data_IF_235218393168
#
_entry.id   IF_235218393168
#
_cell.length_a   1.000
_cell.length_b   1.000
_cell.length_c   1.000
_cell.angle_alpha   90.00
_cell.angle_beta   90.00
_cell.angle_gamma   90.00
#
_symmetry.space_group_name_H-M   'P 1'
#
loop_
_entity.id
_entity.type
_entity.pdbx_description
1 polymer ?
#
# COMPACT_ATOMS: atom_id res chain seq x y z
N UNK A 1 -39.65 -0.61 56.76
CA UNK A 1 -39.58 -1.36 55.85
C UNK A 1 -38.30 -1.89 55.19
N UNK A 2 -37.78 -2.56 55.46
CA UNK A 2 -36.31 -2.32 55.14
C UNK A 2 -36.12 -3.76 54.26
N UNK A 3 -35.09 -3.53 53.04
CA UNK A 3 -34.98 -4.70 52.13
C UNK A 3 -33.88 -5.13 52.53
N UNK A 4 -32.60 -6.50 52.17
CA UNK A 4 -31.69 -6.64 52.65
C UNK A 4 -30.69 -6.69 51.38
N UNK A 5 -29.59 -6.21 51.68
CA UNK A 5 -28.51 -6.43 50.92
C UNK A 5 -27.86 -7.63 50.52
N UNK A 6 -28.40 -8.35 49.39
CA UNK A 6 -27.47 -9.17 48.81
C UNK A 6 -25.77 -9.09 48.25
N UNK A 7 -25.24 -9.58 49.12
CA UNK A 7 -23.33 -9.66 48.36
C UNK A 7 -23.24 -10.86 47.92
N UNK A 8 -23.29 -10.57 46.44
CA UNK A 8 -22.75 -11.55 45.52
C UNK A 8 -20.50 -12.05 45.82
N UNK A 9 -20.73 -13.09 46.58
CA UNK A 9 -19.23 -13.38 46.91
C UNK A 9 -18.61 -13.86 44.65
N UNK A 10 -17.86 -13.40 44.41
CA UNK A 10 -17.45 -14.02 43.45
C UNK A 10 -16.18 -14.53 43.64
N UNK A 11 -15.66 -15.91 43.42
CA UNK A 11 -14.73 -16.72 43.63
C UNK A 11 -13.83 -16.86 41.96
N UNK A 12 -13.15 -16.09 42.13
CA UNK A 12 -11.72 -16.24 40.89
C UNK A 12 -10.69 -17.36 41.04
N UNK A 13 -11.32 -17.86 39.97
CA UNK A 13 -10.60 -19.43 39.70
C UNK A 13 -9.19 -19.18 38.70
N UNK A 14 -8.16 -18.92 39.83
CA UNK A 14 -6.80 -18.62 38.85
C UNK A 14 -6.57 -20.32 38.35
N UNK A 15 -6.59 -19.93 36.56
CA UNK A 15 -6.09 -20.84 35.76
C UNK A 15 -4.65 -20.47 35.68
N UNK A 16 -3.95 -22.02 35.94
CA UNK A 16 -2.63 -21.67 36.00
C UNK A 16 -2.54 -22.29 34.07
N UNK A 17 -1.73 -21.55 33.56
CA UNK A 17 -1.43 -22.06 31.76
C UNK A 17 0.03 -21.91 31.93
N UNK A 18 -0.03 -23.54 31.72
CA UNK A 18 0.88 -24.66 31.32
C UNK A 18 1.71 -24.17 30.48
N UNK A 19 3.33 -23.56 29.89
CA UNK A 19 3.38 -23.57 28.79
C UNK A 19 4.01 -24.91 28.30
N UNK A 20 3.40 -24.82 27.03
CA UNK A 20 4.00 -26.48 26.39
C UNK A 20 5.15 -25.17 24.96
N UNK A 21 6.32 -25.86 25.38
CA UNK A 21 7.22 -26.02 23.80
C UNK A 21 6.82 -26.54 23.16
N UNK A 22 5.80 -25.98 22.12
CA UNK A 22 5.66 -26.31 20.53
C UNK A 22 6.88 -26.74 19.76
N UNK A 23 7.60 -27.73 19.47
CA UNK A 23 8.91 -27.97 18.26
C UNK A 23 8.13 -27.29 16.75
N UNK A 24 8.91 -26.56 16.87
CA UNK A 24 9.30 -26.03 15.06
C UNK A 24 9.34 -26.90 14.10
N UNK A 25 8.60 -28.19 13.85
CA UNK A 25 9.57 -29.06 12.57
C UNK A 25 8.19 -30.37 12.25
N UNK A 26 8.45 -29.74 10.35
CA UNK A 26 7.85 -30.24 9.59
C UNK A 26 6.13 -29.55 9.11
N UNK A 27 6.59 -28.60 8.05
CA UNK A 27 5.50 -29.18 6.68
C UNK A 27 5.60 -27.78 6.38
N UNK A 28 6.72 -27.75 5.70
CA UNK A 28 6.98 -26.52 4.20
C UNK A 28 6.36 -27.74 3.11
N UNK A 29 5.24 -27.64 2.89
CA UNK A 29 4.87 -27.85 1.66
C UNK A 29 5.05 -26.68 0.07
N UNK A 30 5.94 -27.28 -0.09
CA UNK A 30 6.38 -26.21 -1.60
C UNK A 30 5.44 -26.58 -2.59
N UNK A 31 5.01 -25.90 -3.10
CA UNK A 31 4.48 -26.09 -4.50
C UNK A 31 5.32 -26.38 -5.36
N UNK A 32 5.69 -27.40 -5.75
CA UNK A 32 6.09 -27.93 -7.13
C UNK A 32 5.97 -26.92 -8.23
N UNK A 33 7.50 -26.17 -8.95
CA UNK A 33 7.12 -25.64 -10.41
C UNK A 33 7.71 -26.52 -11.41
N UNK A 34 5.81 -26.71 -11.95
CA UNK A 34 5.52 -27.43 -13.23
C UNK A 34 5.07 -26.31 -14.08
N UNK A 35 5.41 -26.53 -15.18
CA UNK A 35 4.64 -25.57 -15.97
C UNK A 35 4.47 -24.67 -16.41
N UNK A 36 5.94 -23.36 -16.90
CA UNK A 36 5.40 -22.87 -18.16
C UNK A 36 7.07 -23.08 -18.68
N UNK A 37 7.08 -23.71 -19.50
CA UNK A 37 8.35 -23.91 -20.46
C UNK A 37 7.55 -22.63 -21.39
N UNK A 38 9.35 -21.78 -21.18
CA UNK A 38 9.31 -21.48 -22.33
C UNK A 38 10.80 -20.52 -21.99
N UNK A 39 11.20 -21.40 -21.24
CA UNK A 39 13.03 -21.26 -21.06
C UNK A 39 13.97 -21.01 -22.04
N UNK A 40 14.18 -19.88 -22.50
CA UNK A 40 15.31 -19.96 -23.56
C UNK A 40 16.70 -20.51 -23.08
N UNK A 41 17.21 -21.86 -22.90
CA UNK A 41 18.05 -22.09 -22.29
C UNK A 41 19.62 -21.64 -22.58
N UNK A 42 19.94 -20.81 -21.23
CA UNK A 42 20.88 -19.91 -21.40
C UNK A 42 22.06 -20.80 -20.83
N UNK A 43 23.07 -21.52 -22.59
CA UNK A 43 23.72 -22.25 -22.06
C UNK A 43 25.18 -21.50 -22.82
N UNK A 44 26.23 -21.66 -22.03
CA UNK A 44 27.51 -21.00 -22.13
C UNK A 44 28.30 -21.49 -22.14
N UNK A 45 28.80 -21.61 -23.49
CA UNK A 45 30.22 -22.40 -24.25
C UNK A 45 31.33 -21.46 -23.50
N UNK A 46 31.85 -23.00 -22.88
CA UNK A 46 33.55 -22.39 -22.60
C UNK A 46 34.98 -22.25 -23.55
N UNK A 47 35.69 -22.16 -23.48
CA UNK A 47 36.97 -21.81 -24.26
C UNK A 47 37.36 -23.55 -24.46
N UNK A 48 37.25 -24.13 -23.72
CA UNK A 48 37.52 -25.63 -23.79
C UNK A 48 36.69 -26.65 -24.82
N UNK A 49 35.61 -25.97 -25.30
CA UNK A 49 34.48 -26.24 -26.29
C UNK A 49 32.88 -27.17 -25.21
N UNK A 50 33.22 -26.97 -23.82
CA UNK A 50 32.72 -27.70 -23.17
C UNK A 50 31.37 -26.27 -22.56
N UNK A 51 29.70 -27.18 -23.12
CA UNK A 51 28.80 -26.55 -22.59
C UNK A 51 28.79 -26.13 -21.42
N UNK A 52 28.46 -25.47 -20.76
CA UNK A 52 27.71 -25.25 -18.98
C UNK A 52 26.25 -24.96 -19.09
N UNK A 53 25.65 -25.68 -18.38
CA UNK A 53 24.33 -24.85 -18.48
C UNK A 53 24.00 -24.55 -16.90
N UNK A 54 23.91 -23.12 -17.26
CA UNK A 54 23.35 -22.35 -16.04
C UNK A 54 22.49 -22.75 -15.17
N UNK A 55 21.49 -23.22 -15.31
CA UNK A 55 20.46 -23.78 -14.52
C UNK A 55 20.52 -24.86 -14.01
N UNK A 56 21.68 -25.42 -14.18
CA UNK A 56 21.76 -26.86 -13.21
C UNK A 56 22.32 -26.65 -12.40
N UNK A 57 23.36 -27.13 -11.94
CA UNK A 57 23.78 -27.39 -9.99
C UNK A 57 25.50 -27.18 -10.64
N UNK A 58 26.05 -26.03 -10.47
CA UNK A 58 27.22 -26.07 -10.98
C UNK A 58 28.25 -26.63 -10.41
N UNK A 59 29.42 -27.18 -10.31
CA UNK A 59 30.25 -27.94 -9.17
C UNK A 59 30.74 -26.92 -9.17
N UNK A 60 30.81 -27.12 -7.88
CA UNK A 60 32.09 -25.81 -7.00
C UNK A 60 33.16 -25.88 -7.08
N UNK A 61 34.05 -25.76 -7.69
CA UNK A 61 35.34 -25.86 -8.15
C UNK A 61 36.03 -24.43 -6.91
N UNK A 62 37.32 -24.56 -6.91
CA UNK A 62 38.31 -23.63 -5.99
C UNK A 62 37.98 -22.17 -6.79
N UNK A 63 38.45 -22.23 -8.14
CA UNK A 63 38.75 -21.54 -9.06
C UNK A 63 36.93 -20.32 -9.19
N UNK A 64 35.78 -21.22 -9.25
CA UNK A 64 34.64 -20.80 -9.23
C UNK A 64 34.88 -19.97 -7.97
N UNK A 65 35.10 -20.65 -6.63
CA UNK A 65 34.29 -19.57 -5.73
C UNK A 65 35.69 -18.53 -5.83
N UNK A 66 36.85 -18.50 -5.83
CA UNK A 66 38.02 -17.04 -6.04
C UNK A 66 37.50 -16.63 -6.80
N UNK A 67 36.72 -16.51 -8.16
CA UNK A 67 36.26 -15.90 -9.14
C UNK A 67 34.80 -14.72 -8.43
N UNK A 68 34.19 -15.95 -7.63
CA UNK A 68 32.88 -15.56 -7.25
C UNK A 68 33.39 -14.34 -6.07
N UNK A 69 34.60 -14.42 -5.34
CA UNK A 69 34.87 -13.87 -4.04
C UNK A 69 35.80 -12.43 -4.98
N UNK A 70 36.16 -12.25 -5.78
CA UNK A 70 36.58 -11.78 -6.67
C UNK A 70 35.54 -10.42 -7.20
N UNK A 71 34.62 -10.97 -7.71
CA UNK A 71 33.44 -10.66 -7.96
C UNK A 71 33.32 -9.54 -7.41
N UNK A 72 32.38 -10.47 -5.66
CA UNK A 72 31.64 -9.51 -4.91
C UNK A 72 32.39 -8.20 -4.35
N UNK A 73 33.95 -8.27 -4.36
CA UNK A 73 34.63 -7.08 -3.66
C UNK A 73 34.09 -6.24 -4.41
N UNK A 74 34.41 -6.46 -6.08
CA UNK A 74 34.27 -5.26 -7.27
C UNK A 74 32.86 -5.23 -7.01
N UNK A 75 31.70 -5.86 -6.45
CA UNK A 75 30.32 -5.40 -6.65
C UNK A 75 30.47 -4.29 -5.68
N UNK A 76 31.15 -4.49 -4.49
CA UNK A 76 31.24 -3.50 -3.25
C UNK A 76 31.65 -2.61 -3.62
N UNK A 77 33.06 -2.71 -4.11
CA UNK A 77 33.45 -1.19 -4.67
C UNK A 77 32.51 -0.47 -5.17
N UNK A 78 31.86 -0.94 -6.59
CA UNK A 78 30.86 -0.44 -7.00
C UNK A 78 29.75 0.81 -6.12
N UNK A 79 29.48 -0.08 -5.26
CA UNK A 79 28.33 0.33 -4.04
C UNK A 79 28.70 1.67 -3.63
N UNK A 80 30.21 1.34 -2.98
CA UNK A 80 30.56 2.42 -1.84
C UNK A 80 30.72 3.57 -3.11
N UNK A 81 31.54 3.23 -4.45
CA UNK A 81 31.61 4.76 -5.04
C UNK A 81 30.27 5.32 -5.40
N UNK A 82 29.37 4.36 -5.58
CA UNK A 82 27.88 5.26 -5.57
C UNK A 82 27.15 6.12 -4.57
N UNK A 83 27.67 5.85 -3.48
CA UNK A 83 27.03 6.39 -2.46
C UNK A 83 28.00 7.61 -1.79
N UNK A 84 29.19 7.62 -2.25
CA UNK A 84 30.16 8.76 -2.62
C UNK A 84 29.62 9.89 -3.42
N UNK A 85 29.17 8.94 -4.40
CA UNK A 85 28.37 10.11 -5.72
C UNK A 85 27.30 10.96 -5.56
N UNK A 86 26.63 9.95 -4.62
CA UNK A 86 25.06 10.20 -4.16
C UNK A 86 25.75 11.48 -2.98
N UNK A 87 26.59 11.32 -2.11
CA UNK A 87 26.93 12.19 -1.11
C UNK A 87 27.66 13.28 -1.89
N UNK A 88 27.98 13.33 -2.37
CA UNK A 88 29.16 14.74 -3.07
C UNK A 88 28.35 15.57 -3.51
N UNK A 89 26.79 15.20 -3.87
CA UNK A 89 25.83 15.93 -5.06
C UNK A 89 25.22 17.14 -4.37
N UNK A 90 24.99 17.23 -2.39
CA UNK A 90 24.27 17.64 -1.52
C UNK A 90 24.71 19.17 -0.81
N UNK A 91 26.17 19.14 -0.96
CA UNK A 91 27.08 20.15 -0.85
C UNK A 91 27.05 21.44 -1.54
N UNK A 92 26.30 22.38 -1.36
CA UNK A 92 25.95 23.78 -1.67
C UNK A 92 27.35 24.42 -0.68
N UNK A 93 28.62 24.84 -1.25
CA UNK A 93 29.66 25.30 -0.44
C UNK A 93 29.28 27.36 -0.03
N UNK A 94 29.59 27.87 0.51
CA UNK A 94 29.77 29.35 1.26
C UNK A 94 28.87 29.99 0.63
N UNK A 95 28.58 31.24 1.40
CA UNK A 95 29.45 32.34 2.56
C UNK A 95 28.12 33.06 3.06
N UNK A 96 28.05 33.44 4.95
CA UNK A 96 28.83 34.23 5.46
C UNK A 96 28.89 34.31 7.12
N UNK A 97 29.94 34.36 8.09
CA UNK A 97 30.15 34.30 8.71
C UNK A 97 29.36 35.38 9.29
N UNK A 98 28.88 35.37 10.50
CA UNK A 98 28.62 36.53 12.05
C UNK A 98 28.57 35.81 13.13
N UNK A 99 29.58 36.38 13.97
CA UNK A 99 29.45 35.57 15.51
C UNK A 99 29.22 36.95 16.48
N UNK A 100 28.62 36.84 17.22
CA UNK A 100 28.20 37.56 18.87
C UNK A 100 26.57 36.67 19.23
N UNK A 101 26.66 36.33 20.24
CA UNK A 101 27.46 36.16 21.61
C UNK A 101 26.25 36.39 23.08
N UNK A 102 26.97 35.57 24.12
CA UNK A 102 26.28 35.87 25.16
C UNK A 102 24.50 34.97 25.68
N UNK A 103 24.49 34.59 26.97
CA UNK A 103 23.54 33.58 27.30
C UNK A 103 22.52 34.66 27.74
N UNK A 104 21.28 34.10 27.65
CA UNK A 104 20.54 33.76 29.03
C UNK A 104 19.06 33.11 28.96
N UNK A 105 18.70 32.37 30.49
CA UNK A 105 17.53 32.08 30.66
C UNK A 105 16.32 31.87 29.95
N UNK A 106 15.51 30.48 29.98
CA UNK A 106 13.78 30.78 30.42
C UNK A 106 13.08 30.91 29.33
N UNK A 107 12.14 29.96 28.84
CA UNK A 107 11.08 29.92 28.69
C UNK A 107 10.43 30.85 27.69
N UNK A 108 9.71 30.26 26.50
CA UNK A 108 8.70 30.69 25.37
C UNK A 108 8.19 29.78 24.28
N UNK A 109 7.20 29.47 24.72
CA UNK A 109 6.28 29.02 23.17
C UNK A 109 6.86 29.15 22.33
N UNK A 110 7.89 28.82 21.48
CA UNK A 110 8.15 28.81 19.85
C UNK A 110 7.32 27.70 19.07
N UNK A 111 6.05 28.01 18.56
CA UNK A 111 5.38 27.76 16.72
C UNK A 111 6.53 27.58 16.09
N UNK A 112 7.26 25.79 16.35
CA UNK A 112 8.14 25.98 14.46
C UNK A 112 6.96 26.23 13.27
N UNK A 113 6.62 27.46 13.15
CA UNK A 113 6.50 27.74 11.29
C UNK A 113 7.27 27.36 10.48
N UNK A 114 7.39 26.03 10.51
CA UNK A 114 7.99 25.59 9.28
C UNK A 114 8.22 26.09 7.71
N UNK A 115 9.64 26.54 7.63
CA UNK A 115 9.63 27.15 6.26
C UNK A 115 9.45 26.60 5.05
N UNK A 116 8.31 27.17 4.86
CA UNK A 116 7.44 26.69 3.87
C UNK A 116 8.78 27.37 2.21
N UNK A 117 9.84 26.29 2.12
CA UNK A 117 10.25 26.44 0.57
C UNK A 117 9.14 26.15 -0.11
N UNK A 118 8.82 27.03 -1.41
CA UNK A 118 7.97 27.09 -2.28
C UNK A 118 8.93 25.86 -3.13
N UNK A 119 8.02 24.63 -3.43
CA UNK A 119 7.91 23.48 -4.40
C UNK A 119 8.87 23.86 -5.48
N UNK A 120 9.94 23.15 -5.58
CA UNK A 120 10.31 23.21 -6.91
C UNK A 120 9.32 22.58 -8.19
N UNK A 121 9.60 23.71 -9.42
CA UNK A 121 9.09 23.31 -10.43
C UNK A 121 9.84 21.60 -10.68
N UNK A 122 10.56 21.17 -10.34
CA UNK A 122 11.15 20.03 -10.83
C UNK A 122 10.13 19.06 -9.57
N UNK A 123 9.58 18.97 -8.29
CA UNK A 123 8.74 18.29 -7.69
C UNK A 123 7.61 18.45 -7.73
N UNK A 124 7.01 19.57 -8.10
CA UNK A 124 5.77 19.40 -8.66
C UNK A 124 5.08 18.73 -10.23
N UNK A 125 6.14 18.55 -10.61
CA UNK A 125 6.20 16.80 -11.79
C UNK A 125 6.06 15.87 -11.21
N UNK A 126 7.31 15.30 -10.12
CA UNK A 126 7.45 14.21 -9.46
C UNK A 126 5.62 13.86 -8.83
N UNK A 127 5.23 14.66 -8.35
CA UNK A 127 4.33 14.83 -7.32
C UNK A 127 2.75 14.47 -8.14
N UNK A 128 3.15 15.18 -9.36
CA UNK A 128 1.88 14.85 -10.43
C UNK A 128 1.99 13.28 -11.25
N UNK A 129 3.09 12.96 -11.22
CA UNK A 129 3.55 11.53 -12.00
C UNK A 129 2.59 10.51 -10.72
N UNK A 130 3.29 11.04 -9.80
CA UNK A 130 3.06 9.67 -8.55
C UNK A 130 1.71 9.65 -8.25
N UNK A 131 0.41 11.33 -8.22
CA UNK A 131 -0.54 10.93 -8.14
C UNK A 131 -1.17 10.49 -9.04
N UNK A 132 -0.90 10.64 -10.59
CA UNK A 132 -1.26 9.85 -11.22
C UNK A 132 -1.39 8.75 -11.38
N UNK A 133 0.07 7.79 -11.18
CA UNK A 133 0.33 6.40 -10.72
C UNK A 133 -0.65 5.81 -9.99
N UNK A 134 -0.87 6.31 -8.14
CA UNK A 134 -2.36 6.19 -7.90
C UNK A 134 -3.65 6.05 -8.48
N UNK A 135 -4.10 6.99 -8.95
CA UNK A 135 -5.49 6.62 -9.96
C UNK A 135 -4.84 5.61 -10.95
N UNK A 136 -4.17 5.89 -11.62
CA UNK A 136 -4.16 4.58 -12.66
C UNK A 136 -4.11 3.43 -11.93
N UNK A 137 -3.37 3.39 -10.90
CA UNK A 137 -3.63 1.90 -9.97
C UNK A 137 -5.20 1.02 -9.26
N UNK A 138 -5.48 2.42 -8.94
CA UNK A 138 -7.01 2.34 -8.93
C UNK A 138 -7.91 2.33 -9.55
N UNK A 139 -7.88 2.82 -10.94
CA UNK A 139 -8.44 2.04 -12.17
C UNK A 139 -8.50 1.03 -12.45
N UNK A 140 -7.25 0.20 -12.21
CA UNK A 140 -7.29 -1.07 -12.72
C UNK A 140 -7.51 -1.90 -11.73
N UNK A 141 -7.64 -1.42 -9.99
CA UNK A 141 -8.10 -2.69 -9.19
C UNK A 141 -9.70 -2.45 -8.83
N UNK A 142 -10.25 -1.49 -9.03
CA UNK A 142 -11.69 -1.14 -9.63
C UNK A 142 -12.28 -2.19 -10.87
N UNK A 143 -11.26 -2.63 -11.62
CA UNK A 143 -11.62 -3.26 -13.18
C UNK A 143 -11.06 -5.02 -12.36
N UNK A 144 -10.35 -4.87 -11.37
CA UNK A 144 -10.28 -6.37 -10.90
C UNK A 144 -11.47 -7.23 -10.94
N UNK A 145 -11.53 -8.37 -11.39
CA UNK A 145 -12.21 -9.68 -11.33
C UNK A 145 -12.42 -10.13 -9.63
N UNK A 146 -11.96 -9.50 -9.06
CA UNK A 146 -12.49 -9.69 -7.54
C UNK A 146 -13.23 -8.56 -7.02
N UNK A 147 -12.89 -7.58 -7.49
CA UNK A 147 -13.71 -6.05 -6.99
C UNK A 147 -15.30 -6.40 -7.64
N UNK A 148 -16.48 -7.27 -7.21
CA UNK A 148 -17.86 -6.80 -7.75
C UNK A 148 -18.85 -5.95 -6.87
N UNK A 149 -19.24 -4.90 -7.67
CA UNK A 149 -20.11 -4.09 -7.16
C UNK A 149 -21.46 -4.99 -7.32
N UNK A 150 -21.95 -4.55 -6.58
CA UNK A 150 -23.17 -5.38 -6.53
C UNK A 150 -24.20 -4.43 -5.66
N UNK A 151 -24.16 -3.16 -5.19
CA UNK A 151 -24.66 -1.36 -4.33
C UNK A 151 -24.50 -1.90 -3.22
N UNK A 152 -23.09 -2.23 -2.46
CA UNK A 152 -22.52 -1.92 -1.34
C UNK A 152 -21.00 -1.22 -1.56
N UNK A 153 -20.83 -0.15 -0.70
CA UNK A 153 -19.16 0.24 -0.78
C UNK A 153 -18.63 -0.96 -0.47
N UNK A 154 -17.45 -1.05 -1.87
CA UNK A 154 -16.17 -1.64 -1.94
C UNK A 154 -15.21 -0.83 -0.95
N UNK A 155 -14.23 -1.20 -0.46
CA UNK A 155 -12.55 -0.95 0.23
C UNK A 155 -11.59 -1.12 -0.56
N UNK A 156 -11.34 -0.67 -1.43
CA UNK A 156 -10.09 -1.23 -2.38
C UNK A 156 -8.39 -0.75 -1.33
N UNK A 157 -7.69 -1.06 -1.10
CA UNK A 157 -6.40 -1.53 -0.26
C UNK A 157 -5.26 -1.18 -0.94
N UNK A 158 -4.21 -0.76 -1.02
CA UNK A 158 -2.99 -0.95 -1.87
C UNK A 158 -1.77 -0.35 -0.84
N UNK A 159 -0.81 -0.91 -0.75
CA UNK A 159 0.38 -0.42 -0.42
C UNK A 159 1.09 -0.24 -1.31
N UNK A 160 2.31 1.21 -0.86
CA UNK A 160 2.96 2.31 -1.90
C UNK A 160 4.19 2.04 -1.10
N UNK A 161 5.08 2.42 -1.58
CA UNK A 161 6.55 2.68 -0.55
C UNK A 161 6.97 4.05 -1.24
N UNK A 162 7.04 5.01 0.11
CA UNK A 162 6.95 6.28 -0.29
C UNK A 162 8.42 6.76 0.57
N UNK A 163 8.95 7.75 0.32
CA UNK A 163 9.87 8.38 1.43
C UNK A 163 8.94 9.19 2.03
N UNK A 164 9.93 9.77 3.32
CA UNK A 164 9.07 10.55 3.84
C UNK A 164 8.31 12.43 3.63
N UNK A 165 9.65 12.84 3.23
CA UNK A 165 9.32 13.90 2.25
C UNK A 165 8.64 13.64 0.93
N UNK A 166 8.81 12.76 0.37
CA UNK A 166 7.47 12.80 -0.85
C UNK A 166 5.84 12.39 -0.45
N UNK A 167 6.29 12.04 0.78
CA UNK A 167 4.62 11.93 1.70
C UNK A 167 4.60 12.63 2.11
N UNK A 168 5.05 13.82 2.36
CA UNK A 168 5.11 15.06 3.31
C UNK A 168 4.54 16.16 2.00
N UNK A 169 5.16 15.87 0.93
CA UNK A 169 5.34 16.74 -0.29
C UNK A 169 3.53 16.25 -1.05
N UNK A 170 3.12 15.15 -1.01
CA UNK A 170 1.90 14.74 -2.05
C UNK A 170 0.85 15.06 -0.68
N UNK A 171 0.97 14.91 0.64
CA UNK A 171 -0.27 14.66 1.32
C UNK A 171 -0.05 15.74 2.50
N UNK A 172 1.21 16.46 3.11
CA UNK A 172 1.27 16.97 4.04
C UNK A 172 0.25 18.46 3.24
N UNK A 173 -0.64 18.66 4.78
CA UNK A 173 -1.45 19.83 4.96
C UNK A 173 -2.63 19.85 4.13
N UNK A 174 -2.79 18.32 3.63
CA UNK A 174 -4.20 18.50 2.97
C UNK A 174 -5.07 16.96 3.76
N UNK A 175 -6.32 16.97 3.11
CA UNK A 175 -6.77 16.19 4.38
C UNK A 175 -7.17 16.69 5.04
N UNK A 176 -7.79 15.74 6.26
CA UNK A 176 -7.96 15.92 8.02
C UNK A 176 -7.34 14.67 8.90
N UNK A 177 -6.24 15.69 9.26
CA UNK A 177 -4.68 14.66 10.08
C UNK A 177 -5.86 14.10 11.34
N UNK A 178 -5.54 13.05 11.54
CA UNK A 178 -6.51 12.09 12.28
C UNK A 178 -5.35 12.12 13.79
N UNK A 179 -3.97 11.76 13.03
CA UNK A 179 -2.87 11.06 13.95
C UNK A 179 -1.50 11.98 12.99
N UNK A 180 -0.78 12.05 13.65
CA UNK A 180 -0.31 12.36 15.37
C UNK A 180 -1.09 13.42 15.69
N UNK A 181 -1.93 13.89 16.68
CA UNK A 181 -2.23 14.95 16.65
C UNK A 181 -2.06 15.30 18.72
N UNK A 182 -1.77 16.81 19.04
CA UNK A 182 -1.01 16.42 20.15
C UNK A 182 -2.07 16.01 21.27
N UNK A 183 -3.33 15.92 21.26
CA UNK A 183 -4.40 14.93 21.98
C UNK A 183 -4.01 13.09 21.80
N UNK A 184 -4.26 12.88 20.80
CA UNK A 184 -3.93 11.50 20.82
C UNK A 184 -3.05 10.84 19.72
N UNK A 185 -1.77 10.69 20.53
CA UNK A 185 -0.89 10.14 20.57
C UNK A 185 0.31 10.74 19.45
N UNK A 186 0.83 11.90 20.83
CA UNK A 186 1.64 12.81 19.67
C UNK A 186 3.31 12.46 19.20
N UNK A 187 3.92 11.43 19.67
CA UNK A 187 4.48 10.23 19.25
C UNK A 187 4.20 9.20 18.73
N UNK A 188 3.20 9.10 17.78
CA UNK A 188 2.80 8.22 16.73
C UNK A 188 4.07 7.95 15.43
N UNK A 189 4.29 6.84 15.61
CA UNK A 189 5.36 6.82 14.04
C UNK A 189 4.39 6.30 13.14
N UNK A 190 3.51 6.65 12.94
CA UNK A 190 2.34 6.59 12.09
C UNK A 190 1.40 7.69 12.01
N UNK A 191 1.68 7.70 10.64
CA UNK A 191 0.63 8.90 10.49
C UNK A 191 -0.76 8.84 9.59
N UNK A 192 -1.52 9.12 10.07
CA UNK A 192 -3.31 9.02 9.05
C UNK A 192 -3.90 10.08 8.95
N UNK A 193 -4.30 10.40 7.69
CA UNK A 193 -5.00 11.55 7.16
C UNK A 193 -5.99 10.70 6.22
N UNK A 194 -7.29 11.43 6.77
CA UNK A 194 -9.04 10.93 5.91
C UNK A 194 -9.21 12.18 5.39
N UNK A 195 -9.12 11.76 3.77
CA UNK A 195 -10.03 12.51 2.84
C UNK A 195 -11.65 12.38 2.77
N UNK A 196 -12.04 13.10 2.80
CA UNK A 196 -13.25 13.28 2.32
C UNK A 196 -13.63 13.21 0.67
N UNK A 197 -14.64 13.69 0.39
CA UNK A 197 -15.23 13.07 -1.28
C UNK A 197 -14.97 14.52 -1.45
N UNK A 198 -15.20 15.84 -1.21
CA UNK A 198 -14.89 17.06 -1.70
C UNK A 198 -13.20 17.33 -1.49
N UNK A 199 -12.86 17.09 -0.85
CA UNK A 199 -11.20 17.15 -0.63
C UNK A 199 -10.28 15.84 -1.70
N UNK A 200 -10.89 15.23 -2.12
CA UNK A 200 -10.58 14.42 -3.27
C UNK A 200 -10.71 14.86 -4.64
N UNK A 201 -11.62 15.51 -4.92
CA UNK A 201 -12.13 16.24 -6.24
C UNK A 201 -10.61 17.26 -6.33
N UNK A 202 -10.60 18.13 -4.66
CA UNK A 202 -9.40 19.12 -5.15
C UNK A 202 -8.02 18.41 -5.10
N UNK A 203 -7.84 17.38 -4.80
CA UNK A 203 -6.34 16.25 -4.69
C UNK A 203 -6.02 15.54 -6.72
N UNK A 204 -7.30 14.96 -6.59
CA UNK A 204 -7.16 14.63 -7.89
C UNK A 204 -7.96 14.98 -8.93
N UNK A 205 -8.48 16.37 -8.76
CA UNK A 205 -9.05 17.15 -10.14
C UNK A 205 -10.13 15.90 -10.60
N UNK A 206 -10.67 16.10 -11.69
CA UNK A 206 -11.68 15.75 -12.21
C UNK A 206 -11.39 14.60 -12.76
N UNK A 207 -10.35 13.87 -12.38
CA UNK A 207 -10.07 12.70 -12.78
C UNK A 207 -10.53 11.31 -12.24
N UNK A 208 -11.23 11.62 -10.89
CA UNK A 208 -11.24 10.93 -9.67
C UNK A 208 -12.80 10.71 -10.38
N UNK A 209 -13.55 11.46 -10.60
CA UNK A 209 -15.19 11.08 -11.21
C UNK A 209 -15.33 10.00 -12.06
N UNK A 210 -13.96 10.15 -13.19
CA UNK A 210 -14.09 8.84 -14.10
C UNK A 210 -13.59 7.81 -13.85
N UNK A 211 -14.56 7.22 -12.61
CA UNK A 211 -13.74 5.93 -12.75
C UNK A 211 -15.04 4.71 -13.01
N UNK A 212 -14.72 3.38 -13.15
CA UNK A 212 -15.50 2.87 -14.00
C UNK A 212 -14.98 1.60 -13.28
N UNK A 213 -15.99 0.56 -12.94
CA UNK A 213 -16.26 -0.68 -12.37
C UNK A 213 -16.54 -1.86 -12.55
N UNK A 214 -17.06 -3.03 -12.46
CA UNK A 214 -17.82 -4.15 -13.49
C UNK A 214 -18.99 -3.99 -12.12
N UNK A 215 -19.89 -4.06 -13.07
CA UNK A 215 -21.49 -3.94 -11.88
C UNK A 215 -21.53 -5.57 -11.97
N UNK A 216 -21.92 -6.62 -10.62
CA UNK A 216 -22.22 -7.86 -10.96
C UNK A 216 -24.03 -7.93 -10.17
N UNK A 217 -24.71 -9.37 -10.60
CA UNK A 217 -25.65 -9.41 -9.66
C UNK A 217 -25.08 -9.82 -8.53
N UNK A 218 -26.39 -9.55 -7.51
CA UNK A 218 -26.30 -10.46 -6.07
C UNK A 218 -26.64 -11.43 -6.83
N UNK A 219 -25.80 -12.58 -6.42
CA UNK A 219 -25.90 -14.04 -6.67
C UNK A 219 -26.75 -14.47 -5.09
N UNK A 220 -27.19 -15.78 -5.24
CA UNK A 220 -27.81 -16.24 -3.77
C UNK A 220 -28.90 -15.84 -4.03
N UNK A 221 -30.14 -16.88 -3.33
CA UNK A 221 -31.05 -17.20 -3.05
C UNK A 221 -31.86 -17.81 -3.48
N UNK A 222 -32.69 -18.76 -3.37
CA UNK A 222 -33.37 -20.38 -3.51
C UNK A 222 -32.15 -21.14 -4.36
N UNK A 223 -32.01 -20.77 -5.45
CA UNK A 223 -31.66 -21.29 -6.65
C UNK A 223 -29.62 -21.32 -6.53
N UNK A 224 -29.20 -20.89 -5.50
CA UNK A 224 -27.82 -21.13 -5.75
C UNK A 224 -27.25 -20.17 -6.92
N UNK A 225 -27.79 -19.69 -7.42
CA UNK A 225 -28.05 -19.04 -8.91
C UNK A 225 -26.28 -17.85 -8.44
N UNK A 226 -24.90 -18.21 -9.33
CA UNK A 226 -23.86 -17.17 -9.50
C UNK A 226 -24.08 -15.88 -10.22
N UNK A 227 -23.29 -15.34 -9.19
CA UNK A 227 -23.07 -14.20 -9.71
C UNK A 227 -22.86 -13.84 -11.00
N UNK A 228 -23.26 -12.89 -11.74
CA UNK A 228 -23.46 -12.71 -12.94
C UNK A 228 -22.66 -11.24 -13.20
N UNK A 229 -22.17 -11.23 -14.21
CA UNK A 229 -21.41 -9.47 -14.95
C UNK A 229 -22.16 -9.50 -15.77
N UNK A 230 -22.84 -7.64 -15.33
CA UNK A 230 -24.13 -7.21 -15.90
C UNK A 230 -23.48 -6.05 -16.86
N UNK A 231 -22.49 -5.56 -16.41
CA UNK A 231 -21.43 -5.12 -17.10
C UNK A 231 -20.59 -3.36 -16.60
N UNK A 232 -20.30 -2.61 -17.67
CA UNK A 232 -19.60 -1.54 -16.52
C UNK A 232 -20.34 -0.48 -16.22
N UNK A 233 -20.15 0.05 -14.48
CA UNK A 233 -20.47 0.73 -14.05
C UNK A 233 -19.75 2.09 -13.71
N UNK A 234 -20.47 3.41 -13.17
CA UNK A 234 -19.72 4.24 -12.74
C UNK A 234 -19.28 4.66 -11.36
N UNK A 235 -18.26 4.80 -10.72
CA UNK A 235 -18.04 4.40 -9.72
C UNK A 235 -17.64 6.00 -8.92
N UNK A 236 -18.16 5.95 -7.61
CA UNK A 236 -17.67 7.44 -6.46
C UNK A 236 -16.98 7.11 -5.37
N UNK A 237 -15.90 7.22 -5.56
CA UNK A 237 -15.00 7.43 -4.13
C UNK A 237 -15.73 8.23 -3.04
N UNK A 238 -15.65 7.65 -2.34
CA UNK A 238 -16.69 8.57 -1.03
C UNK A 238 -15.88 9.05 0.24
N UNK A 239 -14.79 8.05 0.28
CA UNK A 239 -13.60 8.32 1.73
C UNK A 239 -12.42 7.99 1.11
N UNK A 240 -11.10 8.20 1.39
CA UNK A 240 -9.92 8.02 1.33
C UNK A 240 -8.90 7.91 2.93
N UNK A 241 -8.75 6.64 3.20
CA UNK A 241 -8.05 6.75 4.10
C UNK A 241 -6.08 6.44 3.97
N UNK A 242 -5.61 7.28 4.96
CA UNK A 242 -4.14 6.95 4.48
C UNK A 242 -3.43 7.04 5.56
N UNK A 243 -2.56 6.00 5.45
CA UNK A 243 -1.83 5.77 6.74
C UNK A 243 -0.45 4.63 6.28
N UNK A 244 0.46 6.07 6.66
CA UNK A 244 2.40 6.12 6.48
C UNK A 244 2.22 5.83 7.76
N UNK A 245 3.56 4.23 7.52
CA UNK A 245 4.15 4.22 8.49
C UNK A 245 5.49 4.94 8.48
N UNK A 246 6.42 5.75 9.06
CA UNK A 246 7.75 6.14 9.18
C UNK A 246 8.83 4.73 9.14
N UNK A 247 8.64 4.36 9.78
CA UNK A 247 9.28 3.04 9.84
C UNK A 247 9.83 2.29 8.76
N UNK A 248 8.91 2.15 8.00
CA UNK A 248 8.47 1.06 7.43
C UNK A 248 8.36 1.51 5.66
N UNK A 249 8.96 3.02 5.50
CA UNK A 249 8.22 4.06 4.94
C UNK A 249 7.04 3.77 3.85
N UNK A 250 6.13 2.93 4.48
CA UNK A 250 4.70 2.61 3.60
C UNK A 250 3.59 3.25 4.01
N UNK A 251 3.02 3.54 2.73
CA UNK A 251 1.92 4.43 2.59
C UNK A 251 0.69 3.59 2.12
N UNK A 252 -0.10 3.27 2.89
CA UNK A 252 -1.12 2.27 2.95
C UNK A 252 -2.34 2.93 2.53
N UNK A 253 -3.23 3.02 1.04
CA UNK A 253 -4.50 4.00 0.62
C UNK A 253 -5.18 3.08 1.09
N UNK A 254 -6.25 3.51 1.57
CA UNK A 254 -7.52 2.31 1.40
C UNK A 254 -8.72 3.52 1.62
N UNK A 255 -9.69 2.68 -0.19
CA UNK A 255 -10.17 3.99 -0.94
C UNK A 255 -11.98 3.47 -0.55
N UNK A 256 -12.39 3.72 -0.17
CA UNK A 256 -14.05 4.11 0.18
C UNK A 256 -15.10 4.10 -1.37
N UNK A 257 -15.26 3.30 -2.51
CA UNK A 257 -15.62 3.16 -3.92
C UNK A 257 -17.23 2.83 -3.18
N UNK A 258 -18.04 3.57 -4.17
CA UNK A 258 -19.65 2.85 -4.23
C UNK A 258 -19.91 3.24 -5.67
N UNK A 259 -21.60 2.07 -6.06
CA UNK A 259 -21.63 1.92 -7.15
C UNK A 259 -22.68 3.39 -7.09
N UNK A 260 -22.21 4.65 -7.86
CA UNK A 260 -22.82 6.00 -8.13
C UNK A 260 -24.35 5.23 -8.77
N UNK A 261 -24.90 4.13 -8.95
CA UNK A 261 -25.87 4.16 -10.12
C UNK A 261 -27.06 3.13 -8.67
N UNK A 262 -25.92 2.98 -7.80
CA UNK A 262 -26.97 2.33 -7.06
C UNK A 262 -27.39 3.12 -5.44
N UNK A 263 -27.35 4.08 -5.56
CA UNK A 263 -27.56 5.57 -4.66
C UNK A 263 -28.72 6.21 -4.68
N UNK A 264 -29.48 5.40 -6.31
CA UNK A 264 -31.01 5.94 -6.26
C UNK A 264 -31.92 4.84 -6.21
N UNK A 265 -32.34 4.07 -5.03
CA UNK A 265 -33.61 3.90 -5.02
C UNK A 265 -34.12 2.81 -6.25
N UNK A 266 -33.55 2.05 -7.46
CA UNK A 266 -33.82 1.07 -7.93
C UNK A 266 -32.92 0.18 -7.78
N UNK A 267 -33.53 -1.17 -6.66
CA UNK A 267 -33.32 -2.11 -6.74
C UNK A 267 -32.47 -3.08 -7.52
N UNK A 268 -31.04 -3.24 -7.05
CA UNK A 268 -30.61 -4.32 -8.16
C UNK A 268 -31.34 -5.87 -8.02
N UNK A 269 -32.51 -5.51 -8.56
CA UNK A 269 -33.39 -6.82 -9.12
C UNK A 269 -32.81 -6.24 -10.40
N UNK A 270 -32.29 -6.98 -11.28
CA UNK A 270 -31.99 -6.90 -12.62
C UNK A 270 -33.46 -7.64 -13.01
N UNK A 271 -33.21 -7.02 -14.65
CA UNK A 271 -34.65 -7.24 -15.23
C UNK A 271 -34.65 -8.63 -15.18
N UNK A 272 -35.69 -9.47 -14.91
CA UNK A 272 -35.97 -10.78 -15.17
C UNK A 272 -35.94 -11.23 -16.30
N UNK A 273 -35.35 -11.91 -16.68
CA UNK A 273 -34.81 -12.30 -17.94
C UNK A 273 -35.97 -13.74 -17.66
N UNK A 274 -37.26 -13.16 -17.64
CA UNK A 274 -37.97 -14.45 -18.19
C UNK A 274 -37.65 -14.46 -19.87
N UNK A 275 -36.88 -15.44 -19.76
CA UNK A 275 -36.93 -16.00 -21.38
C UNK A 275 -38.12 -16.36 -21.53
N UNK A 276 -39.41 -15.86 -22.00
CA UNK A 276 -40.07 -16.25 -22.95
C UNK A 276 -39.53 -17.35 -23.81
N UNK A 277 -39.16 -18.46 -23.79
CA UNK A 277 -39.49 -19.46 -24.54
C UNK A 277 -41.12 -19.64 -25.28
N UNK A 278 -40.66 -19.06 -26.40
CA UNK A 278 -41.78 -18.97 -27.34
C UNK A 278 -41.62 -20.54 -27.97
N UNK A 279 -42.97 -21.00 -27.14
CA UNK A 279 -43.11 -22.04 -28.20
C UNK A 279 -43.25 -22.03 -29.23
N UNK A 280 -42.54 -22.12 -30.52
CA UNK A 280 -43.12 -22.46 -31.81
C UNK A 280 -43.41 -23.76 -32.02
N UNK A 281 -44.85 -23.63 -32.23
CA UNK A 281 -45.06 -24.89 -32.87
C UNK A 281 -44.29 -25.76 -34.07
#
# INVERSE_FOLDING_TARGET
MSAPLTTATQVNQAQASVLTQTTLDATMKRPSPATLVNTKKRKLTLADGSELDLNGSLPITADIMLAMRARIFELEDQLAAQQVKEQSSERPAKRARVSSGAENASGDVSAEAGSSSAPSKEDEKKRKMQVKKILDRLKKDCKAADVKFQGSPKTIKFDEILEFAEFQALFGGKGTLIQPTPQNKPTSTVTIIHFNSAQLVDFFGADITKLKGNAWTRGGGPRFAKSVKLGQCDLRVDSLDINYSKNGMKCTLKFEVDDASASGMSGCYGPSARRSMGFWF
#
